data_IF_292571817522
#
_entry.id   IF_292571817522
#
_cell.length_a   1.000
_cell.length_b   1.000
_cell.length_c   1.000
_cell.angle_alpha   90.00
_cell.angle_beta   90.00
_cell.angle_gamma   90.00
#
_symmetry.space_group_name_H-M   'P 1'
#
loop_
_entity.id
_entity.type
_entity.pdbx_description
1 polymer ?
#
# COMPACT_ATOMS: atom_id res chain seq x y z
N UNK A 1 11.87 -11.98 -22.82
CA UNK A 1 12.57 -10.50 -22.09
C UNK A 1 14.21 -10.88 -21.63
N UNK A 2 14.78 -11.76 -21.80
CA UNK A 2 15.93 -12.16 -21.76
C UNK A 2 16.74 -11.54 -20.41
N UNK A 3 16.02 -11.96 -19.32
CA UNK A 3 16.16 -11.93 -17.96
C UNK A 3 17.94 -12.53 -17.57
N UNK A 4 18.80 -11.72 -17.13
CA UNK A 4 19.92 -13.00 -16.64
C UNK A 4 20.13 -12.79 -15.55
N UNK A 5 19.44 -11.67 -14.61
CA UNK A 5 19.70 -12.48 -12.87
C UNK A 5 19.27 -13.49 -12.56
N UNK A 6 18.70 -13.46 -11.30
CA UNK A 6 18.54 -14.63 -10.35
C UNK A 6 16.83 -14.93 -10.81
N UNK A 7 16.45 -16.02 -10.79
CA UNK A 7 14.93 -16.09 -10.81
C UNK A 7 14.63 -16.73 -9.25
N UNK A 8 13.75 -15.92 -8.47
CA UNK A 8 13.99 -16.79 -6.78
C UNK A 8 12.23 -17.02 -6.90
N UNK A 9 11.74 -18.20 -6.60
CA UNK A 9 10.92 -18.55 -5.98
C UNK A 9 10.23 -17.26 -4.87
N UNK A 10 8.44 -17.46 -4.63
CA UNK A 10 7.99 -16.87 -3.14
C UNK A 10 8.33 -18.29 -2.39
N UNK A 11 8.28 -17.49 -1.10
CA UNK A 11 8.24 -18.54 0.20
C UNK A 11 7.51 -19.95 0.14
N UNK A 12 8.14 -21.35 0.21
CA UNK A 12 7.81 -22.22 0.45
C UNK A 12 7.11 -22.80 -0.73
N UNK A 13 6.59 -21.99 -1.65
CA UNK A 13 5.72 -22.70 -2.81
C UNK A 13 5.70 -24.27 -3.54
N UNK A 14 6.99 -24.77 -3.21
CA UNK A 14 7.05 -26.16 -3.79
C UNK A 14 7.06 -26.90 -2.47
N UNK A 15 6.71 -26.29 -1.26
CA UNK A 15 6.45 -27.50 -0.30
C UNK A 15 5.31 -27.86 -0.21
N UNK A 16 4.89 -29.15 0.41
CA UNK A 16 3.79 -29.86 1.07
C UNK A 16 2.86 -28.71 1.90
N UNK A 17 1.35 -28.93 2.06
CA UNK A 17 0.22 -27.92 2.97
C UNK A 17 0.46 -28.18 4.28
N UNK A 18 1.57 -29.48 4.80
CA UNK A 18 2.10 -29.40 6.29
C UNK A 18 2.90 -29.06 6.94
N UNK A 19 3.79 -28.68 5.47
CA UNK A 19 5.18 -27.79 6.10
C UNK A 19 5.40 -26.16 6.02
N UNK A 20 4.25 -26.06 5.75
CA UNK A 20 3.70 -24.40 5.24
C UNK A 20 3.48 -24.02 6.15
N UNK A 21 3.46 -22.18 6.81
CA UNK A 21 3.31 -21.53 7.36
C UNK A 21 1.73 -21.78 7.62
N UNK A 22 1.12 -22.34 8.92
CA UNK A 22 -0.49 -22.50 8.99
C UNK A 22 -1.40 -21.21 9.23
N UNK A 23 -2.26 -21.64 7.91
CA UNK A 23 -3.20 -20.27 7.98
C UNK A 23 -2.33 -19.39 6.31
N UNK A 24 -1.68 -20.22 5.95
CA UNK A 24 -1.49 -19.93 4.10
C UNK A 24 -1.99 -20.74 3.06
N UNK A 25 -2.13 -21.59 3.75
CA UNK A 25 -3.17 -23.13 3.24
C UNK A 25 -1.99 -23.73 2.01
N UNK A 26 -2.33 -24.72 1.04
CA UNK A 26 -1.59 -25.20 0.19
C UNK A 26 -1.28 -24.03 -0.76
N UNK A 27 0.40 -23.72 -1.18
CA UNK A 27 1.18 -23.03 -2.15
C UNK A 27 1.56 -23.51 -3.57
N UNK A 28 1.01 -24.97 -3.93
CA UNK A 28 1.80 -25.54 -4.47
C UNK A 28 0.22 -25.51 -5.77
N UNK A 29 -0.37 -24.65 -6.37
CA UNK A 29 -1.54 -25.13 -6.98
C UNK A 29 -1.45 -25.32 -8.38
N UNK A 30 -2.45 -26.20 -8.79
CA UNK A 30 -2.39 -27.09 -9.82
C UNK A 30 -1.06 -28.43 -10.17
N UNK A 31 -0.56 -27.97 -8.64
CA UNK A 31 1.01 -29.53 -8.92
C UNK A 31 0.22 -30.24 -7.53
N UNK A 32 -0.45 -30.49 -6.67
CA UNK A 32 -0.34 -30.44 -5.32
C UNK A 32 -0.54 -31.88 -5.63
N UNK A 33 -0.79 -32.99 -6.82
CA UNK A 33 -0.63 -34.46 -7.30
C UNK A 33 0.85 -34.68 -6.98
N UNK A 34 1.74 -34.13 -7.84
CA UNK A 34 3.33 -33.87 -7.68
C UNK A 34 3.85 -33.94 -6.44
N UNK A 35 5.12 -35.12 -6.51
CA UNK A 35 5.77 -34.90 -5.32
C UNK A 35 6.94 -33.32 -5.53
N UNK A 36 7.25 -32.83 -4.12
CA UNK A 36 8.08 -31.97 -3.96
C UNK A 36 9.32 -32.13 -4.76
N UNK A 37 9.72 -32.96 -4.93
CA UNK A 37 10.84 -32.89 -5.79
C UNK A 37 10.51 -33.10 -7.46
N UNK A 38 9.51 -33.06 -7.67
CA UNK A 38 8.59 -33.35 -9.31
C UNK A 38 8.44 -31.18 -9.10
N UNK A 39 7.64 -30.75 -8.52
CA UNK A 39 7.85 -29.63 -8.21
C UNK A 39 8.52 -28.63 -8.30
N UNK A 40 9.84 -29.08 -8.05
CA UNK A 40 11.16 -28.55 -8.04
C UNK A 40 11.75 -28.69 -9.30
N UNK A 41 11.67 -30.01 -9.98
CA UNK A 41 12.37 -30.02 -11.24
C UNK A 41 11.68 -28.98 -12.39
N UNK A 42 10.39 -28.85 -11.62
CA UNK A 42 9.30 -28.21 -12.83
C UNK A 42 9.68 -26.99 -12.89
N UNK A 43 9.93 -26.51 -11.69
CA UNK A 43 10.68 -24.89 -11.54
C UNK A 43 12.16 -24.50 -11.98
N UNK A 44 13.08 -25.83 -11.91
CA UNK A 44 14.08 -25.57 -12.81
C UNK A 44 13.88 -25.49 -13.78
N UNK A 45 12.97 -26.45 -14.80
CA UNK A 45 12.89 -26.47 -16.11
C UNK A 45 12.66 -25.36 -16.73
N UNK A 46 11.65 -24.75 -16.17
CA UNK A 46 11.23 -23.45 -16.21
C UNK A 46 11.92 -22.26 -15.94
N UNK A 47 13.39 -22.36 -15.55
CA UNK A 47 14.23 -20.96 -15.39
C UNK A 47 14.58 -21.10 -13.74
N UNK A 48 13.89 -21.55 -13.08
CA UNK A 48 14.19 -20.97 -11.47
C UNK A 48 15.55 -21.16 -11.01
N UNK A 49 16.33 -20.08 -10.32
CA UNK A 49 17.03 -20.35 -9.83
C UNK A 49 17.61 -20.52 -8.57
N UNK A 50 16.54 -20.14 -7.38
CA UNK A 50 16.62 -20.39 -6.31
C UNK A 50 15.08 -20.60 -5.20
N UNK A 51 14.82 -20.74 -4.39
CA UNK A 51 13.88 -21.46 -3.84
C UNK A 51 13.62 -20.88 -2.42
N UNK A 52 12.92 -19.88 -2.58
CA UNK A 52 12.71 -18.73 -1.37
C UNK A 52 11.89 -19.80 -0.11
N UNK A 53 12.52 -19.18 1.17
CA UNK A 53 11.90 -19.83 2.35
C UNK A 53 12.18 -21.43 2.19
N UNK A 54 12.96 -21.97 1.49
CA UNK A 54 13.09 -23.38 1.58
C UNK A 54 14.62 -23.45 1.74
N UNK A 55 15.15 -24.31 2.89
CA UNK A 55 16.48 -24.64 2.97
C UNK A 55 17.08 -26.03 2.79
N UNK A 56 15.47 -27.13 2.87
CA UNK A 56 15.84 -28.27 2.55
C UNK A 56 16.76 -28.31 1.26
N UNK A 57 17.60 -29.48 1.34
CA UNK A 57 18.95 -29.34 -0.13
C UNK A 57 17.86 -31.03 -0.69
N UNK A 58 17.13 -31.89 0.21
CA UNK A 58 16.99 -33.28 -0.18
C UNK A 58 15.66 -33.04 -1.48
N UNK A 59 14.74 -32.47 -1.34
CA UNK A 59 14.14 -32.32 -2.73
C UNK A 59 14.64 -31.95 -4.15
N UNK A 60 15.62 -31.32 -3.89
CA UNK A 60 16.28 -30.67 -4.98
C UNK A 60 17.52 -31.76 -5.48
N UNK A 61 18.37 -31.91 -5.14
CA UNK A 61 18.64 -33.34 -5.26
C UNK A 61 17.95 -34.55 -5.90
N UNK A 62 16.66 -34.58 -5.44
CA UNK A 62 16.02 -35.38 -5.68
C UNK A 62 15.59 -35.32 -7.70
N UNK A 63 14.87 -33.96 -7.30
CA UNK A 63 14.52 -33.33 -8.54
C UNK A 63 15.79 -33.66 -9.80
N UNK A 64 16.99 -33.24 -9.41
CA UNK A 64 17.90 -33.73 -10.12
C UNK A 64 18.36 -35.07 -10.79
N UNK A 65 18.33 -35.92 -9.85
CA UNK A 65 18.01 -37.07 -10.16
C UNK A 65 16.72 -37.91 -11.10
N UNK A 66 15.89 -37.02 -11.07
CA UNK A 66 14.62 -37.38 -12.02
C UNK A 66 15.02 -36.72 -13.25
N UNK A 67 15.23 -35.51 -13.22
CA UNK A 67 15.95 -34.60 -14.54
C UNK A 67 16.63 -35.13 -14.94
N UNK A 68 17.93 -35.79 -14.78
CA UNK A 68 18.71 -36.64 -15.61
C UNK A 68 18.30 -37.63 -16.03
N UNK A 69 17.36 -38.42 -15.52
CA UNK A 69 16.23 -39.79 -16.03
C UNK A 69 15.38 -39.29 -17.02
N UNK A 70 14.68 -37.95 -16.80
CA UNK A 70 13.94 -37.66 -17.95
C UNK A 70 14.97 -36.82 -19.45
N UNK A 71 15.47 -36.08 -18.73
CA UNK A 71 15.96 -35.02 -19.72
C UNK A 71 17.63 -35.61 -20.38
N UNK A 72 18.27 -36.07 -19.73
CA UNK A 72 19.70 -36.65 -19.42
C UNK A 72 20.62 -35.46 -18.62
N UNK A 73 22.24 -36.53 -18.61
CA UNK A 73 22.35 -35.66 -17.00
C UNK A 73 23.06 -34.20 -17.99
N UNK A 74 23.71 -33.91 -18.91
CA UNK A 74 24.06 -33.66 -19.63
C UNK A 74 23.24 -32.27 -19.61
N UNK A 75 21.79 -32.09 -19.99
CA UNK A 75 21.19 -31.08 -20.12
C UNK A 75 20.75 -30.65 -18.54
N UNK A 76 20.67 -31.43 -17.44
CA UNK A 76 20.10 -31.03 -16.19
C UNK A 76 21.99 -30.00 -16.00
N UNK A 77 23.17 -30.98 -16.12
CA UNK A 77 24.48 -30.38 -15.63
C UNK A 77 24.40 -28.58 -16.26
N UNK A 78 24.05 -28.97 -17.18
CA UNK A 78 24.37 -26.94 -17.90
C UNK A 78 23.57 -26.43 -17.64
N UNK A 79 21.93 -26.74 -16.91
CA UNK A 79 20.95 -26.05 -16.19
C UNK A 79 21.47 -25.98 -15.05
N UNK A 80 21.81 -26.63 -14.15
CA UNK A 80 22.21 -26.34 -12.40
C UNK A 80 23.47 -25.29 -12.68
N UNK A 81 24.58 -25.72 -13.84
CA UNK A 81 25.76 -24.84 -13.78
C UNK A 81 25.32 -23.31 -14.47
N UNK A 82 24.13 -22.93 -15.55
CA UNK A 82 24.00 -21.62 -15.05
C UNK A 82 23.03 -21.26 -14.42
N UNK A 83 22.22 -21.54 -12.95
CA UNK A 83 21.97 -21.23 -11.76
C UNK A 83 23.17 -20.86 -10.69
N UNK A 84 23.94 -21.84 -10.39
CA UNK A 84 24.72 -21.53 -9.98
C UNK A 84 25.89 -19.72 -10.96
N UNK A 85 26.05 -20.41 -11.91
CA UNK A 85 26.70 -18.91 -12.49
C UNK A 85 26.02 -17.28 -12.16
N UNK A 86 24.66 -17.77 -12.28
CA UNK A 86 23.67 -16.00 -11.36
C UNK A 86 23.73 -15.94 -10.62
N UNK A 87 24.19 -16.99 -9.52
CA UNK A 87 24.24 -16.76 -8.07
C UNK A 87 25.49 -16.33 -7.85
N UNK A 88 26.44 -16.76 -8.32
CA UNK A 88 27.72 -16.11 -8.10
C UNK A 88 28.16 -14.84 -8.75
N UNK A 89 27.73 -14.61 -9.55
CA UNK A 89 27.84 -13.28 -10.42
C UNK A 89 27.93 -12.02 -9.58
N UNK A 90 26.75 -12.25 -8.75
CA UNK A 90 26.31 -11.10 -7.46
C UNK A 90 27.07 -10.90 -6.45
N UNK A 91 27.86 -12.03 -5.74
CA UNK A 91 28.64 -12.50 -4.89
C UNK A 91 30.54 -11.95 -5.40
N UNK A 92 30.45 -12.18 -6.73
CA UNK A 92 31.99 -11.42 -7.16
C UNK A 92 31.52 -10.05 -7.81
N UNK A 93 30.44 -9.13 -8.22
CA UNK A 93 30.51 -8.09 -7.94
C UNK A 93 30.70 -7.14 -6.44
N UNK A 94 29.92 -8.20 -5.92
CA UNK A 94 30.14 -7.27 -4.53
C UNK A 94 31.52 -7.74 -3.72
N UNK A 95 31.97 -8.26 -5.07
CA UNK A 95 33.90 -8.26 -4.03
C UNK A 95 34.10 -9.23 -2.74
N UNK A 96 32.51 -10.08 -2.90
CA UNK A 96 32.88 -10.86 -1.11
C UNK A 96 33.80 -12.06 -0.99
N UNK A 97 34.52 -12.07 -2.50
CA UNK A 97 35.37 -13.29 -2.41
C UNK A 97 36.75 -12.69 -1.57
N UNK A 98 37.48 -11.07 -2.12
CA UNK A 98 38.50 -10.71 -2.06
C UNK A 98 38.10 -10.09 -0.53
N UNK A 99 37.10 -9.45 -0.51
CA UNK A 99 36.69 -8.60 0.78
C UNK A 99 35.46 -8.94 1.87
N UNK A 100 35.23 -10.11 2.42
CA UNK A 100 33.62 -10.35 2.50
C UNK A 100 33.26 -9.60 3.64
N UNK A 101 34.10 -8.61 4.53
CA UNK A 101 34.18 -7.54 5.74
C UNK A 101 33.67 -6.49 5.35
N UNK A 102 32.58 -5.55 5.83
CA UNK A 102 32.59 -4.00 6.03
C UNK A 102 33.51 -3.30 6.89
N UNK A 103 34.15 -2.09 6.61
CA UNK A 103 34.45 -1.34 7.56
C UNK A 103 33.34 -0.47 8.13
N UNK A 104 33.08 -0.81 9.65
CA UNK A 104 32.00 0.34 10.21
C UNK A 104 32.21 1.60 10.13
N UNK A 105 33.37 1.91 10.39
CA UNK A 105 33.73 3.32 10.02
C UNK A 105 33.37 4.30 8.76
N UNK A 106 34.07 3.34 7.74
CA UNK A 106 33.63 3.36 6.26
C UNK A 106 32.34 3.44 6.15
N UNK A 107 31.54 2.92 6.28
CA UNK A 107 30.21 2.76 6.44
C UNK A 107 29.05 3.47 6.97
N UNK A 108 29.61 3.65 8.07
CA UNK A 108 28.81 5.19 8.94
C UNK A 108 28.91 6.48 7.87
N UNK A 109 30.61 6.68 7.10
CA UNK A 109 30.31 7.61 6.44
C UNK A 109 29.33 8.04 5.25
N UNK A 110 28.54 6.86 4.83
CA UNK A 110 28.07 6.59 3.70
C UNK A 110 26.30 6.23 4.10
N UNK A 111 26.13 5.57 4.66
CA UNK A 111 24.98 5.13 5.20
C UNK A 111 23.95 5.87 5.97
N UNK A 112 23.21 7.07 5.70
CA UNK A 112 22.67 7.65 6.28
C UNK A 112 23.04 9.12 6.09
N UNK A 113 24.25 9.15 5.63
CA UNK A 113 25.03 10.79 5.35
C UNK A 113 23.56 11.82 4.78
N UNK A 114 24.24 12.92 5.14
CA UNK A 114 23.57 14.47 5.27
C UNK A 114 23.11 14.30 3.99
N UNK A 115 23.42 13.99 2.72
CA UNK A 115 23.41 13.97 1.45
C UNK A 115 22.33 12.99 0.86
N UNK A 116 22.50 11.90 1.46
CA UNK A 116 21.55 10.66 0.66
C UNK A 116 20.27 11.02 1.51
N UNK A 117 20.42 11.45 2.85
CA UNK A 117 18.78 12.07 3.81
C UNK A 117 18.06 12.95 3.18
N UNK A 118 19.33 13.99 2.45
CA UNK A 118 18.56 15.27 1.59
C UNK A 118 17.80 15.07 0.63
N UNK A 119 18.56 14.03 -0.09
CA UNK A 119 17.72 13.29 -1.33
C UNK A 119 16.33 12.73 -1.21
N UNK A 120 16.42 12.01 -0.06
CA UNK A 120 15.29 11.02 0.07
C UNK A 120 14.79 11.76 0.70
N UNK A 121 14.56 12.89 1.40
CA UNK A 121 13.84 14.02 1.73
C UNK A 121 12.94 14.77 0.82
N UNK A 122 13.78 15.29 0.09
CA UNK A 122 13.20 15.85 -1.42
C UNK A 122 12.46 14.43 -2.35
N UNK A 123 12.69 13.76 -2.49
CA UNK A 123 11.72 12.45 -2.84
C UNK A 123 10.49 12.26 -2.50
N UNK A 124 10.76 12.40 -0.54
CA UNK A 124 9.04 12.51 0.09
C UNK A 124 8.49 13.36 -0.32
N UNK A 125 9.10 14.71 -0.19
CA UNK A 125 8.17 16.13 -0.50
C UNK A 125 7.89 15.96 -2.45
N UNK A 126 8.53 15.31 -3.23
CA UNK A 126 8.33 15.22 -4.42
C UNK A 126 7.11 14.23 -4.85
N UNK A 127 6.63 12.91 -4.00
CA UNK A 127 5.59 12.47 -3.85
C UNK A 127 4.40 13.21 -3.38
N UNK A 128 4.44 14.12 -2.52
CA UNK A 128 3.03 14.73 -2.26
C UNK A 128 2.20 15.16 -3.67
N UNK A 129 0.54 14.65 -3.10
CA UNK A 129 -0.07 15.15 -4.20
C UNK A 129 -1.12 15.91 -3.59
N UNK A 130 -0.97 17.22 -3.61
CA UNK A 130 -2.49 17.92 -3.37
C UNK A 130 -3.73 17.74 -4.32
N UNK A 131 -4.21 17.29 -3.50
CA UNK A 131 -6.11 16.73 -4.61
C UNK A 131 -6.68 18.20 -4.34
N UNK A 132 -6.74 18.76 -3.33
CA UNK A 132 -7.79 19.76 -2.97
C UNK A 132 -6.96 20.80 -2.83
N UNK A 133 -7.58 22.29 -3.33
CA UNK A 133 -6.70 23.33 -2.75
C UNK A 133 -8.00 24.65 -3.04
N UNK A 134 -8.88 24.31 -1.84
CA UNK A 134 -10.25 25.58 -2.30
C UNK A 134 -10.17 26.56 -1.91
N UNK A 135 -10.63 27.88 -2.85
CA UNK A 135 -10.72 28.94 -2.21
C UNK A 135 -11.48 29.71 -1.59
N UNK A 136 -12.38 28.66 -1.28
CA UNK A 136 -13.93 29.12 -0.21
C UNK A 136 -13.20 29.71 0.70
N UNK A 137 -12.52 29.26 1.46
CA UNK A 137 -11.64 29.89 3.34
C UNK A 137 -10.52 30.07 2.95
N UNK A 138 -9.94 30.57 2.01
CA UNK A 138 -8.75 31.05 1.29
C UNK A 138 -8.34 32.46 2.49
N UNK A 139 -7.01 32.68 2.68
CA UNK A 139 -6.74 33.98 3.39
C UNK A 139 -6.67 35.23 2.00
N UNK A 140 -7.06 36.30 1.91
CA UNK A 140 -6.96 37.32 0.72
C UNK A 140 -5.65 37.25 0.03
N UNK A 141 -6.20 37.19 -1.43
CA UNK A 141 -4.83 36.72 -2.51
C UNK A 141 -4.17 35.51 -2.49
N UNK A 142 -4.74 34.92 -1.90
CA UNK A 142 -4.41 33.49 -2.35
C UNK A 142 -5.43 32.52 -2.83
N UNK A 143 -4.78 32.28 -3.67
CA UNK A 143 -5.67 31.03 -4.72
C UNK A 143 -6.46 29.50 -3.80
N UNK A 144 -6.21 29.13 -2.93
CA UNK A 144 -6.63 28.24 -1.97
C UNK A 144 -6.19 28.76 -0.27
N UNK A 145 -6.53 27.88 0.71
CA UNK A 145 -6.39 27.54 1.96
C UNK A 145 -4.72 27.46 1.94
N UNK A 146 -4.35 26.40 1.34
CA UNK A 146 -2.79 26.44 1.05
C UNK A 146 -2.07 27.05 0.37
N UNK A 147 -0.63 27.78 0.84
CA UNK A 147 0.09 27.39 2.08
C UNK A 147 -0.41 28.12 2.82
N UNK A 148 -0.61 27.05 4.81
CA UNK A 148 -1.03 28.28 5.77
C UNK A 148 0.16 29.04 6.16
N UNK A 149 -0.08 29.86 6.54
CA UNK A 149 0.62 31.22 7.58
C UNK A 149 1.40 30.08 8.50
N UNK A 150 2.41 30.35 8.84
CA UNK A 150 3.22 30.11 10.01
C UNK A 150 2.60 30.79 11.41
N UNK A 151 2.63 30.16 12.32
CA UNK A 151 2.44 31.17 13.59
C UNK A 151 1.02 30.85 13.95
N UNK A 152 0.22 29.97 12.97
CA UNK A 152 -1.36 29.69 13.77
C UNK A 152 -1.21 28.74 14.69
N UNK A 153 -2.48 28.60 15.35
CA UNK A 153 -3.06 27.46 16.02
C UNK A 153 -3.84 26.39 15.97
N UNK A 154 -2.89 25.63 15.77
CA UNK A 154 -3.85 24.67 14.87
C UNK A 154 -3.90 23.43 15.55
N UNK A 155 -5.47 22.74 15.77
CA UNK A 155 -6.05 22.10 16.03
C UNK A 155 -5.44 20.55 15.31
N UNK A 156 -5.39 19.57 16.47
CA UNK A 156 -4.85 17.81 15.56
C UNK A 156 -5.72 17.18 16.62
N UNK A 157 -6.70 15.95 16.21
CA UNK A 157 -7.34 15.61 16.72
C UNK A 157 -6.47 14.22 16.86
N UNK A 158 -6.65 13.40 17.81
CA UNK A 158 -6.18 11.86 17.96
C UNK A 158 -6.80 10.85 16.85
N UNK A 159 -6.42 10.08 16.46
CA UNK A 159 -7.05 9.02 15.58
C UNK A 159 -7.64 7.71 16.37
N UNK A 160 -8.71 7.20 16.12
CA UNK A 160 -9.16 5.55 16.88
C UNK A 160 -9.41 4.95 15.97
N UNK A 161 -8.77 4.02 16.18
CA UNK A 161 -8.93 2.66 15.26
C UNK A 161 -8.98 1.46 16.00
N UNK A 162 -10.10 0.58 15.42
CA UNK A 162 -11.11 -0.60 15.91
C UNK A 162 -10.32 -1.63 16.02
N UNK A 163 -10.55 -2.83 16.26
CA UNK A 163 -9.54 -4.38 16.52
C UNK A 163 -9.81 -4.54 14.88
N UNK A 164 -8.37 -4.58 14.63
CA UNK A 164 -7.77 -5.54 13.82
C UNK A 164 -6.77 -6.35 13.61
N UNK A 165 -6.82 -6.80 12.32
CA UNK A 165 -5.77 -8.16 12.20
C UNK A 165 -4.28 -7.86 11.49
N UNK A 166 -3.16 -7.83 12.52
CA UNK A 166 -1.93 -8.08 11.91
C UNK A 166 -1.52 -9.08 10.28
N UNK A 167 -0.40 -9.29 9.66
CA UNK A 167 0.09 -10.11 9.19
C UNK A 167 0.30 -11.96 10.35
N UNK A 168 -0.02 -12.67 9.63
CA UNK A 168 -0.46 -13.98 10.26
C UNK A 168 -2.03 -13.83 11.02
N UNK A 169 -2.35 -13.01 10.75
CA UNK A 169 -3.86 -12.84 11.43
C UNK A 169 -4.08 -12.59 13.22
N UNK A 170 -2.80 -11.99 13.97
CA UNK A 170 -2.99 -11.80 15.01
C UNK A 170 -3.78 -10.94 15.39
N UNK A 171 -4.59 -11.08 16.14
CA UNK A 171 -5.56 -10.05 16.67
C UNK A 171 -4.54 -9.06 17.08
N UNK A 172 -5.17 -7.59 16.74
CA UNK A 172 -4.99 -6.08 17.20
C UNK A 172 -5.87 -5.55 18.39
N UNK A 173 -5.92 -5.23 19.52
CA UNK A 173 -7.09 -4.24 19.71
C UNK A 173 -6.68 -2.97 19.24
N UNK A 174 -8.02 -2.82 19.92
CA UNK A 174 -8.70 -1.22 19.54
C UNK A 174 -7.22 0.00 20.09
N UNK A 175 -6.88 0.69 19.36
CA UNK A 175 -5.86 1.74 20.17
C UNK A 175 -6.64 3.43 19.59
N UNK A 176 -6.06 4.20 20.25
CA UNK A 176 -6.25 5.43 19.98
C UNK A 176 -4.33 5.99 19.54
N UNK A 177 -4.47 6.82 18.81
CA UNK A 177 -2.97 7.17 18.46
C UNK A 177 -2.67 8.85 17.97
N UNK A 178 -1.93 9.07 18.73
CA UNK A 178 -1.43 10.65 17.93
C UNK A 178 -0.77 10.83 17.22
N UNK A 179 -1.21 11.67 15.81
CA UNK A 179 -0.52 11.38 14.53
C UNK A 179 0.79 12.26 14.62
N UNK A 180 0.96 12.92 15.46
CA UNK A 180 1.92 13.85 15.30
C UNK A 180 2.14 13.35 16.78
N UNK A 181 3.23 12.85 17.30
CA UNK A 181 3.66 12.24 18.22
C UNK A 181 4.77 13.42 18.97
N UNK A 182 5.60 13.46 18.16
CA UNK A 182 6.50 14.59 18.35
C UNK A 182 6.58 16.22 18.69
N UNK A 183 5.07 16.06 18.53
CA UNK A 183 4.36 17.46 18.43
C UNK A 183 4.43 18.38 17.21
N UNK A 184 3.76 19.37 16.91
CA UNK A 184 3.94 20.44 15.98
C UNK A 184 5.33 20.96 16.00
N UNK A 185 6.43 20.98 15.41
CA UNK A 185 7.20 22.04 15.74
C UNK A 185 6.82 23.57 15.57
N UNK A 186 7.49 24.29 16.33
CA UNK A 186 7.40 26.02 16.61
C UNK A 186 7.29 26.38 15.15
N UNK A 187 8.36 26.16 14.52
CA UNK A 187 8.33 26.93 13.08
C UNK A 187 7.05 26.68 12.15
N UNK A 188 6.15 26.08 12.51
CA UNK A 188 5.00 25.84 11.62
C UNK A 188 3.98 26.69 12.47
N UNK A 189 3.32 26.11 14.37
CA UNK A 189 2.55 26.73 14.58
C UNK A 189 2.43 26.26 15.90
N UNK A 190 1.31 26.57 16.82
CA UNK A 190 1.05 26.02 17.75
C UNK A 190 0.06 25.20 17.95
N UNK A 191 0.51 24.35 18.77
CA UNK A 191 -0.84 22.94 18.95
C UNK A 191 -1.61 23.46 20.16
N UNK A 192 -2.84 23.74 19.73
CA UNK A 192 -4.13 23.58 20.76
C UNK A 192 -4.95 22.66 21.16
N UNK A 193 -5.32 22.46 22.24
CA UNK A 193 -5.92 21.42 22.58
C UNK A 193 -7.73 20.77 21.97
N UNK A 194 -8.13 22.46 21.85
CA UNK A 194 -9.48 22.29 21.81
C UNK A 194 -10.24 23.11 20.05
N UNK A 195 -10.72 22.56 19.38
CA UNK A 195 -11.30 23.22 17.79
C UNK A 195 -11.55 24.75 17.98
N UNK A 196 -12.04 25.12 19.52
CA UNK A 196 -12.67 26.66 19.51
C UNK A 196 -11.42 27.11 19.19
N UNK A 197 -10.24 27.12 20.08
CA UNK A 197 -9.52 27.36 20.29
C UNK A 197 -8.19 27.81 18.82
N UNK A 198 -8.76 26.96 18.11
CA UNK A 198 -7.66 26.71 16.81
C UNK A 198 -8.27 27.84 15.94
N UNK A 199 -7.53 28.35 14.99
CA UNK A 199 -7.75 29.16 13.61
C UNK A 199 -7.18 27.61 12.18
N UNK A 200 -7.40 26.72 12.57
CA UNK A 200 -7.45 26.11 11.49
C UNK A 200 -7.13 24.57 12.27
N UNK A 201 -7.94 23.37 11.42
CA UNK A 201 -7.53 22.25 11.84
C UNK A 201 -7.15 21.01 10.77
N UNK A 202 -5.42 20.28 11.49
CA UNK A 202 -4.90 19.57 10.02
C UNK A 202 -5.39 18.10 10.90
N UNK A 203 -6.59 17.25 10.18
CA UNK A 203 -6.89 15.90 10.18
C UNK A 203 -6.22 15.21 9.37
N UNK A 204 -4.97 13.90 10.16
CA UNK A 204 -4.50 12.97 9.68
C UNK A 204 -5.42 11.63 9.47
N UNK A 205 -5.29 11.13 8.33
CA UNK A 205 -6.42 9.76 8.71
C UNK A 205 -5.25 8.59 7.74
N UNK A 206 -5.79 7.80 7.47
CA UNK A 206 -5.53 6.61 6.70
C UNK A 206 -6.59 6.50 5.65
N UNK A 207 -6.39 5.54 5.04
CA UNK A 207 -7.27 4.88 3.25
C UNK A 207 -8.06 3.80 4.28
N UNK A 208 -9.12 3.93 3.95
CA UNK A 208 -10.34 2.58 4.36
C UNK A 208 -9.58 1.69 4.34
N UNK A 209 -9.24 0.54 5.95
CA UNK A 209 -8.73 -0.72 6.09
C UNK A 209 -9.51 -1.41 6.51
N UNK A 210 -9.76 -2.70 6.15
CA UNK A 210 -10.38 -3.59 6.60
C UNK A 210 -10.10 -4.97 6.98
N UNK A 211 -10.91 -6.24 7.30
CA UNK A 211 -10.86 -7.31 7.68
C UNK A 211 -11.32 -8.24 6.37
N UNK A 212 -11.09 -9.05 5.36
CA UNK A 212 -11.50 -9.44 4.23
C UNK A 212 -11.99 -10.65 4.98
N UNK A 213 -11.45 -11.09 5.65
CA UNK A 213 -11.96 -12.40 6.54
C UNK A 213 -12.67 -12.58 7.49
N UNK A 214 -13.85 -13.01 7.85
CA UNK A 214 -14.29 -13.25 9.10
C UNK A 214 -14.24 -14.90 9.45
N UNK A 215 -13.02 -15.11 10.69
CA UNK A 215 -13.90 -16.52 11.26
C UNK A 215 -15.45 -16.96 11.69
N UNK A 216 -15.60 -16.10 12.42
CA UNK A 216 -17.79 -15.71 13.00
C UNK A 216 -18.18 -15.60 11.47
N UNK A 217 -18.33 -15.78 10.59
CA UNK A 217 -18.66 -16.00 8.78
C UNK A 217 -18.31 -17.46 8.92
N UNK A 218 -17.01 -17.54 8.85
CA UNK A 218 -16.95 -19.20 8.82
C UNK A 218 -17.52 -20.38 9.95
N UNK A 219 -17.50 -19.84 11.31
CA UNK A 219 -18.05 -20.68 11.94
C UNK A 219 -19.78 -20.44 11.84
N UNK A 220 -20.72 -19.74 11.41
CA UNK A 220 -21.93 -19.49 11.19
C UNK A 220 -22.27 -20.57 9.98
N UNK A 221 -21.66 -21.53 9.39
CA UNK A 221 -21.73 -22.44 7.99
C UNK A 221 -21.40 -21.16 6.86
N UNK A 222 -20.91 -19.79 6.43
CA UNK A 222 -20.10 -19.16 5.90
C UNK A 222 -18.80 -19.67 5.14
N UNK A 223 -18.56 -18.89 4.02
CA UNK A 223 -16.83 -19.14 3.62
C UNK A 223 -16.19 -18.42 4.45
N UNK A 224 -15.85 -17.60 4.81
CA UNK A 224 -15.18 -16.51 6.04
C UNK A 224 -14.58 -15.18 5.00
N UNK A 225 -15.11 -15.28 3.26
CA UNK A 225 -14.73 -14.28 3.04
C UNK A 225 -16.13 -12.80 3.00
N UNK A 226 -15.15 -11.97 3.09
CA UNK A 226 -15.95 -10.25 3.51
C UNK A 226 -15.60 -9.13 2.30
N UNK A 227 -16.36 -8.51 1.76
CA UNK A 227 -15.85 -7.65 0.71
C UNK A 227 -14.40 -6.52 1.02
N UNK A 228 -13.35 -6.75 0.31
CA UNK A 228 -12.56 -5.59 0.80
C UNK A 228 -13.25 -3.86 0.67
N UNK A 229 -13.65 -3.47 1.62
CA UNK A 229 -14.23 -1.91 1.31
C UNK A 229 -12.96 -1.05 1.37
N UNK A 230 -13.15 -0.10 0.20
CA UNK A 230 -12.60 1.39 0.36
C UNK A 230 -13.19 2.47 0.46
N UNK A 231 -13.85 2.57 1.17
CA UNK A 231 -15.11 3.72 1.97
C UNK A 231 -15.13 3.25 3.03
N UNK A 232 -15.12 3.96 3.75
CA UNK A 232 -15.19 4.04 5.48
C UNK A 232 -16.47 3.49 6.52
N UNK A 233 -17.51 4.21 5.99
CA UNK A 233 -18.44 3.71 5.75
C UNK A 233 -19.16 1.97 5.88
N UNK A 234 -19.95 1.51 6.73
CA UNK A 234 -20.36 0.14 5.91
C UNK A 234 -20.96 -0.21 4.94
N UNK A 235 -19.73 -0.93 4.24
CA UNK A 235 -20.03 -1.27 2.40
C UNK A 235 -20.91 -2.89 2.13
N UNK A 236 -22.06 -2.70 1.68
CA UNK A 236 -22.70 -4.02 1.28
C UNK A 236 -22.35 -4.70 0.01
N UNK A 237 -21.53 -5.59 -0.55
CA UNK A 237 -21.54 -5.92 -1.80
C UNK A 237 -22.60 -6.87 -2.67
N UNK A 238 -22.84 -5.13 -3.27
CA UNK A 238 -24.26 -5.86 -4.37
C UNK A 238 -23.79 -6.73 -5.81
N UNK A 239 -22.47 -6.22 -5.98
CA UNK A 239 -22.00 -7.28 -7.00
C UNK A 239 -21.27 -7.76 -5.98
N UNK A 240 -20.71 -9.26 -6.97
CA UNK A 240 -19.37 -10.33 -6.08
C UNK A 240 -19.02 -11.21 -7.75
N UNK A 241 -17.65 -11.00 -8.16
CA UNK A 241 -17.35 -11.68 -9.31
C UNK A 241 -17.77 -12.96 -8.78
N UNK A 242 -18.06 -13.83 -10.12
CA UNK A 242 -18.49 -15.56 -9.45
C UNK A 242 -16.48 -15.90 -9.82
N UNK A 243 -16.07 -15.50 -11.26
CA UNK A 243 -14.93 -15.66 -11.19
C UNK A 243 -14.26 -14.84 -11.57
N UNK A 244 -12.77 -15.07 -10.94
CA UNK A 244 -11.45 -14.05 -10.91
C UNK A 244 -10.12 -14.55 -12.18
N UNK A 245 -9.85 -13.32 -12.76
CA UNK A 245 -8.88 -13.97 -13.47
C UNK A 245 -7.13 -14.36 -12.98
N UNK A 246 -7.36 -14.00 -11.66
CA UNK A 246 -6.07 -13.84 -10.71
C UNK A 246 -5.36 -15.51 -10.30
N UNK A 247 -6.66 -16.49 -10.82
CA UNK A 247 -6.34 -17.74 -10.39
C UNK A 247 -6.69 -18.46 -9.09
N UNK A 248 -6.65 -19.43 -9.25
CA UNK A 248 -7.24 -19.98 -7.61
C UNK A 248 -6.14 -21.27 -7.57
N UNK A 249 -6.58 -22.26 -6.69
CA UNK A 249 -6.63 -23.47 -6.55
C UNK A 249 -8.15 -24.12 -7.31
N UNK A 250 -7.35 -25.42 -8.24
CA UNK A 250 -8.55 -25.62 -9.25
C UNK A 250 -9.51 -26.63 -8.21
N UNK A 251 -9.39 -26.75 -7.05
CA UNK A 251 -10.58 -27.31 -6.51
C UNK A 251 -11.14 -26.66 -5.62
N UNK A 252 -10.56 -25.32 -5.93
CA UNK A 252 -11.86 -24.11 -5.00
C UNK A 252 -12.91 -23.97 -6.45
N UNK A 253 -14.21 -24.12 -5.70
CA UNK A 253 -15.18 -23.54 -6.35
C UNK A 253 -15.18 -21.72 -6.09
N UNK A 254 -15.59 -21.36 -7.09
CA UNK A 254 -15.26 -19.88 -6.92
C UNK A 254 -16.60 -19.36 -6.30
N UNK A 255 -17.41 -20.05 -6.39
CA UNK A 255 -19.05 -19.46 -5.32
C UNK A 255 -18.83 -19.31 -4.28
N UNK A 256 -17.49 -20.96 -3.49
CA UNK A 256 -17.13 -20.51 -2.15
C UNK A 256 -16.20 -19.47 -2.32
N UNK A 257 -15.91 -18.33 -2.67
CA UNK A 257 -15.20 -16.91 -1.96
C UNK A 257 -16.14 -15.78 -2.55
N UNK A 258 -17.64 -16.37 -2.90
CA UNK A 258 -18.04 -15.00 -2.81
C UNK A 258 -18.69 -14.55 -1.51
N UNK A 259 -18.60 -12.88 -1.92
CA UNK A 259 -19.03 -12.14 -0.83
C UNK A 259 -20.18 -11.56 -1.29
N UNK A 260 -21.21 -11.60 -2.06
CA UNK A 260 -22.48 -11.09 -2.56
C UNK A 260 -23.33 -11.05 -1.25
N UNK A 261 -23.79 -9.71 -1.10
CA UNK A 261 -24.54 -10.02 -0.25
C UNK A 261 -24.50 -9.60 1.34
N UNK A 262 -22.50 -9.78 1.51
CA UNK A 262 -21.91 -9.66 2.56
C UNK A 262 -21.65 -7.88 2.95
N UNK A 263 -21.62 -7.71 4.59
CA UNK A 263 -21.17 -6.26 4.81
C UNK A 263 -19.89 -6.18 5.67
N UNK A 264 -18.93 -5.56 5.06
CA UNK A 264 -17.51 -5.09 5.83
C UNK A 264 -17.58 -3.49 6.27
N UNK A 265 -16.76 -3.49 7.24
CA UNK A 265 -16.50 -1.96 7.66
C UNK A 265 -15.36 -1.64 7.73
N UNK A 266 -14.75 -0.39 7.62
CA UNK A 266 -13.33 -0.09 7.97
C UNK A 266 -13.12 0.20 9.60
N UNK A 267 -11.85 -0.33 9.56
CA UNK A 267 -11.91 -0.56 11.47
C UNK A 267 -11.37 0.86 11.92
N UNK A 268 -10.86 1.61 11.10
CA UNK A 268 -10.44 3.35 10.69
C UNK A 268 -11.53 3.60 10.19
N UNK A 269 -12.87 3.62 10.50
CA UNK A 269 -13.97 4.38 10.41
C UNK A 269 -13.93 5.73 11.06
N UNK A 270 -13.45 5.67 12.30
CA UNK A 270 -13.02 6.64 13.09
C UNK A 270 -12.75 8.24 12.34
N UNK A 271 -11.63 7.80 11.44
CA UNK A 271 -10.60 9.07 10.47
C UNK A 271 -11.98 10.06 9.92
N UNK A 272 -12.96 8.94 9.25
CA UNK A 272 -14.27 9.99 8.67
C UNK A 272 -15.03 10.85 10.17
N UNK A 273 -15.09 10.36 11.23
CA UNK A 273 -15.84 10.68 12.13
C UNK A 273 -14.62 12.08 12.48
N UNK A 274 -13.71 12.04 12.81
CA UNK A 274 -12.86 13.19 12.87
C UNK A 274 -12.73 14.11 12.07
N UNK A 275 -12.86 14.33 10.63
CA UNK A 275 -12.95 15.03 9.87
C UNK A 275 -14.56 15.58 9.79
N UNK A 276 -15.51 15.24 10.09
CA UNK A 276 -17.05 15.25 9.82
C UNK A 276 -16.92 16.48 11.40
N UNK A 277 -16.54 15.92 12.64
CA UNK A 277 -16.40 16.73 13.92
C UNK A 277 -16.04 17.96 13.75
N UNK A 278 -14.57 17.68 13.45
CA UNK A 278 -13.45 19.18 12.88
C UNK A 278 -14.49 19.70 12.40
N UNK A 279 -14.91 19.72 10.69
CA UNK A 279 -15.78 20.67 10.14
C UNK A 279 -16.64 21.32 11.20
N UNK A 280 -17.57 20.08 12.13
CA UNK A 280 -18.22 20.81 12.80
C UNK A 280 -18.06 21.95 13.82
N UNK A 281 -16.74 21.64 14.35
CA UNK A 281 -16.68 22.54 15.08
C UNK A 281 -16.00 23.48 14.90
N UNK A 282 -14.92 23.72 13.71
CA UNK A 282 -14.33 25.10 13.09
C UNK A 282 -15.04 25.61 12.33
N UNK A 283 -16.54 25.19 12.04
CA UNK A 283 -17.61 26.38 11.44
C UNK A 283 -16.61 27.22 10.24
N UNK A 284 -16.78 28.27 9.95
CA UNK A 284 -16.32 28.94 8.61
C UNK A 284 -14.39 28.56 8.66
N UNK A 285 -13.77 27.94 9.64
CA UNK A 285 -12.32 28.04 10.07
C UNK A 285 -11.95 26.81 8.94
N UNK A 286 -10.12 26.96 8.58
CA UNK A 286 -10.00 25.75 7.51
C UNK A 286 -10.24 24.12 8.19
N UNK A 287 -10.32 23.48 7.55
CA UNK A 287 -10.13 22.13 7.76
C UNK A 287 -9.28 21.34 6.80
N UNK A 288 -8.01 21.20 7.27
CA UNK A 288 -7.38 20.14 6.07
C UNK A 288 -6.92 18.91 6.09
N UNK A 289 -7.43 18.18 5.46
CA UNK A 289 -6.71 16.15 5.54
C UNK A 289 -5.60 15.99 4.82
N UNK A 290 -5.04 15.15 5.60
CA UNK A 290 -3.86 14.98 5.66
C UNK A 290 -3.95 13.26 5.61
N UNK A 291 -4.31 12.46 3.92
CA UNK A 291 -4.32 11.06 3.83
C UNK A 291 -3.02 10.41 3.67
N UNK A 292 -3.12 9.23 4.57
CA UNK A 292 -2.15 8.47 3.77
C UNK A 292 -2.38 7.34 2.98
N UNK A 293 -2.42 7.75 1.94
CA UNK A 293 -2.74 6.52 0.88
C UNK A 293 -2.27 4.99 0.72
N UNK A 294 -3.08 3.92 1.67
CA UNK A 294 -2.07 2.68 1.09
C UNK A 294 -3.31 1.86 0.41
N UNK A 295 -4.16 2.36 -0.45
CA UNK A 295 -5.62 2.06 -1.46
C UNK A 295 -6.42 3.17 -1.76
N UNK A 296 -6.26 2.94 -3.03
CA UNK A 296 -7.46 3.72 -3.47
C UNK A 296 -8.24 3.48 -2.55
N UNK A 297 -9.39 4.98 -2.22
CA UNK A 297 -10.32 5.55 -1.05
C UNK A 297 -11.57 6.30 -2.34
N UNK A 298 -12.46 5.79 -1.03
CA UNK A 298 -13.82 6.28 -1.74
C UNK A 298 -13.92 7.61 -1.43
N UNK A 299 -13.72 9.18 -1.57
CA UNK A 299 -13.18 10.24 -1.15
C UNK A 299 -15.00 11.05 -1.00
N UNK A 300 -16.03 10.73 -1.98
CA UNK A 300 -17.57 11.53 -1.39
C UNK A 300 -17.90 11.46 0.17
N UNK A 301 -17.03 10.25 0.74
CA UNK A 301 -17.46 10.48 1.66
C UNK A 301 -17.53 11.77 3.23
N UNK A 302 -16.02 12.49 2.55
CA UNK A 302 -15.11 13.61 3.43
C UNK A 302 -14.77 15.13 2.21
N UNK A 303 -14.66 15.03 0.98
CA UNK A 303 -14.14 15.62 0.23
C UNK A 303 -14.68 16.84 0.03
N UNK A 304 -16.26 16.99 0.57
CA UNK A 304 -17.07 18.10 0.36
C UNK A 304 -16.92 19.19 1.91
N UNK A 305 -16.32 18.07 3.06
CA UNK A 305 -16.08 18.86 4.11
C UNK A 305 -14.74 19.66 4.28
N UNK A 306 -13.81 18.76 3.40
CA UNK A 306 -12.12 19.72 3.60
C UNK A 306 -12.21 21.00 2.63
N UNK A 307 -11.38 21.93 2.76
CA UNK A 307 -10.64 23.18 2.36
C UNK A 307 -9.76 22.57 1.51
N UNK A 308 -8.58 21.41 2.10
CA UNK A 308 -7.78 20.89 1.23
C UNK A 308 -6.96 19.51 1.68
N UNK A 309 -7.25 18.78 0.57
CA UNK A 309 -6.43 17.59 0.60
C UNK A 309 -5.28 16.84 0.10
N UNK A 310 -4.26 16.58 1.27
CA UNK A 310 -2.80 16.52 0.67
C UNK A 310 -2.65 14.88 0.99
N UNK A 311 -2.48 14.12 -0.08
CA UNK A 311 -1.91 12.67 -0.19
C UNK A 311 -0.89 12.31 -0.02
N UNK A 312 -0.30 11.49 0.68
CA UNK A 312 0.78 10.48 0.67
C UNK A 312 1.15 9.51 0.97
N UNK A 313 2.45 8.80 0.43
CA UNK A 313 2.39 7.56 0.33
C UNK A 313 3.14 6.93 1.33
N UNK A 314 3.34 7.24 2.98
CA UNK A 314 4.25 6.66 3.97
C UNK A 314 4.90 7.88 3.99
N UNK A 315 5.25 8.91 3.89
CA UNK A 315 6.41 9.68 3.92
C UNK A 315 6.59 10.37 5.29
N UNK A 316 7.18 11.29 5.75
CA UNK A 316 7.84 11.50 6.83
C UNK A 316 6.71 12.65 7.41
N UNK A 317 5.87 12.92 8.37
CA UNK A 317 5.27 14.07 9.09
C UNK A 317 5.97 15.26 8.60
N UNK A 318 7.02 15.51 8.94
CA UNK A 318 8.03 16.80 8.41
C UNK A 318 7.08 16.87 6.78
N UNK A 319 7.38 16.27 5.78
CA UNK A 319 7.84 16.43 4.96
C UNK A 319 5.98 16.78 4.11
N UNK A 320 4.89 16.32 4.79
CA UNK A 320 3.96 16.74 4.94
C UNK A 320 3.47 18.08 5.46
N UNK A 321 4.68 18.46 6.82
CA UNK A 321 3.83 19.68 6.93
C UNK A 321 4.80 21.12 6.09
N UNK A 322 6.36 20.69 5.73
CA UNK A 322 6.36 21.54 4.94
C UNK A 322 5.70 21.58 3.36
N UNK A 323 4.98 21.00 2.89
CA UNK A 323 3.91 20.80 2.00
C UNK A 323 2.46 21.81 2.41
N UNK A 324 2.27 21.37 3.67
CA UNK A 324 0.99 22.32 4.19
C UNK A 324 1.27 23.96 4.56
N UNK A 325 2.64 24.32 5.03
CA UNK A 325 3.59 25.55 5.91
C UNK A 325 3.91 25.86 4.29
N UNK A 326 4.03 25.63 3.08
CA UNK A 326 4.70 26.35 2.28
C UNK A 326 6.15 25.71 2.22
N UNK A 327 7.04 25.56 2.79
CA UNK A 327 8.29 24.53 3.09
C UNK A 327 8.30 23.94 1.61
N UNK A 328 7.52 23.43 0.69
CA UNK A 328 7.54 22.77 -0.21
C UNK A 328 6.37 23.10 -1.11
N UNK A 329 6.29 23.76 -2.60
CA UNK A 329 5.12 23.47 -3.47
C UNK A 329 4.89 22.51 -4.06
N UNK A 330 3.96 21.79 -4.08
CA UNK A 330 3.46 20.78 -4.47
C UNK A 330 4.05 20.10 -5.69
N UNK A 331 4.45 19.10 -6.36
CA UNK A 331 4.55 18.38 -7.56
C UNK A 331 4.30 17.43 -7.84
N UNK A 332 3.78 16.60 -6.76
CA UNK A 332 3.17 14.85 -7.09
C UNK A 332 1.93 14.78 -7.85
N UNK A 333 1.73 13.94 -8.58
CA UNK A 333 0.69 13.40 -9.40
C UNK A 333 0.06 11.52 -8.57
N UNK A 334 -1.08 11.71 -8.92
CA UNK A 334 -1.37 10.83 -8.63
C UNK A 334 -1.40 9.04 -9.19
N UNK A 335 -0.76 8.23 -8.64
CA UNK A 335 -0.10 7.18 -9.20
C UNK A 335 -1.18 5.94 -9.84
N UNK A 336 -2.45 6.22 -9.02
CA UNK A 336 -3.33 5.94 -9.11
C UNK A 336 -4.71 6.42 -9.50
N UNK A 337 -5.89 5.80 -9.48
CA UNK A 337 -7.43 5.93 -9.88
C UNK A 337 -7.91 5.99 -8.25
N UNK A 338 -8.31 7.08 -7.94
CA UNK A 338 -9.56 7.51 -7.47
C UNK A 338 -10.72 6.92 -7.39
N UNK A 339 -11.68 5.97 -6.98
CA UNK A 339 -12.55 5.46 -7.00
C UNK A 339 -14.21 6.17 -7.35
N UNK A 340 -14.74 6.17 -8.15
CA UNK A 340 -15.84 7.48 -7.57
C UNK A 340 -16.94 7.08 -6.28
N UNK A 341 -17.27 5.38 -6.79
CA UNK A 341 -18.00 4.78 -5.15
C UNK A 341 -17.77 3.67 -5.28
N UNK A 342 -18.05 2.40 -4.34
CA UNK A 342 -17.60 1.34 -4.85
C UNK A 342 -18.21 0.56 -5.21
N UNK A 343 -19.09 0.68 -6.32
CA UNK A 343 -19.72 0.18 -7.42
C UNK A 343 -18.91 -0.28 -9.00
N UNK A 344 -18.35 1.17 -8.99
CA UNK A 344 -16.96 1.35 -9.74
C UNK A 344 -16.15 0.74 -9.60
N UNK A 345 -15.42 0.28 -8.07
CA UNK A 345 -14.50 -0.86 -7.78
C UNK A 345 -14.59 -2.14 -8.20
N UNK A 346 -16.38 -2.11 -7.97
CA UNK A 346 -16.85 -4.07 -8.31
C UNK A 346 -16.58 -3.66 -10.08
N UNK A 347 -17.24 -3.02 -10.48
CA UNK A 347 -17.34 -2.93 -11.93
C UNK A 347 -15.87 -2.84 -12.99
N UNK A 348 -14.54 -2.18 -12.17
CA UNK A 348 -13.64 -2.54 -12.83
C UNK A 348 -12.98 -3.63 -13.38
N UNK A 349 -12.18 -4.28 -14.11
CA UNK A 349 -11.59 -5.46 -14.79
C UNK A 349 -10.27 -5.64 -14.10
N UNK A 350 -10.50 -6.65 -13.65
CA UNK A 350 -8.83 -7.38 -12.71
C UNK A 350 -7.33 -7.08 -13.35
N UNK A 351 -7.44 -7.43 -15.10
CA UNK A 351 -6.74 -7.52 -15.88
C UNK A 351 -6.12 -6.01 -16.62
N UNK A 352 -7.44 -5.09 -16.66
CA UNK A 352 -7.18 -3.79 -17.25
C UNK A 352 -6.82 -2.73 -16.41
N UNK A 353 -5.59 -1.74 -16.80
CA UNK A 353 -5.12 -0.58 -16.04
C UNK A 353 -6.30 0.46 -16.45
N UNK A 354 -6.98 1.32 -15.60
CA UNK A 354 -7.25 2.56 -15.73
C UNK A 354 -8.77 2.47 -16.23
N UNK A 355 -9.38 1.98 -15.86
CA UNK A 355 -10.92 1.02 -16.61
C UNK A 355 -12.20 1.70 -15.71
N UNK A 356 -11.03 2.57 -14.58
CA UNK A 356 -12.26 2.39 -13.39
C UNK A 356 -12.85 3.66 -13.73
N UNK A 357 -14.54 4.33 -13.31
CA UNK A 357 -15.10 5.43 -13.00
C UNK A 357 -14.31 6.15 -11.68
N UNK A 358 -13.69 7.43 -12.28
CA UNK A 358 -12.79 7.82 -10.93
C UNK A 358 -13.79 8.87 -10.58
N UNK A 359 -13.40 9.51 -9.45
CA UNK A 359 -14.18 10.55 -8.49
C UNK A 359 -13.63 12.01 -9.19
N UNK A 360 -15.06 12.61 -9.17
CA UNK A 360 -14.81 13.95 -9.53
C UNK A 360 -15.27 14.88 -8.51
N UNK A 361 -14.04 15.48 -7.76
CA UNK A 361 -14.27 16.72 -6.87
C UNK A 361 -15.70 17.50 -6.92
N UNK A 362 -15.87 18.44 -5.61
CA UNK A 362 -17.17 19.03 -5.67
C UNK A 362 -16.74 20.72 -6.29
N UNK A 363 -15.04 20.61 -6.96
CA UNK A 363 -15.01 21.66 -7.66
C UNK A 363 -14.70 21.45 -9.33
N UNK A 364 -15.18 20.32 -9.40
CA UNK A 364 -15.23 19.67 -11.11
C UNK A 364 -14.06 19.09 -11.72
N UNK A 365 -12.75 18.81 -10.81
CA UNK A 365 -11.73 17.92 -10.53
C UNK A 365 -11.56 16.51 -10.52
N UNK A 366 -11.55 16.15 -11.70
CA UNK A 366 -11.26 14.41 -11.55
C UNK A 366 -10.03 13.93 -11.31
N UNK A 367 -10.02 12.97 -10.21
CA UNK A 367 -8.79 12.43 -9.55
C UNK A 367 -8.38 11.12 -10.01
N UNK A 368 -7.81 11.28 -11.46
CA UNK A 368 -7.36 9.97 -12.35
C UNK A 368 -6.22 9.86 -12.42
N UNK A 369 -5.55 9.29 -12.39
CA UNK A 369 -4.21 8.74 -12.69
C UNK A 369 -3.25 10.14 -13.25
N UNK A 370 -2.44 10.30 -12.77
CA UNK A 370 -1.16 11.94 -13.18
C UNK A 370 -2.08 13.11 -12.91
N UNK A 371 -3.78 13.16 -11.90
CA UNK A 371 -3.99 14.06 -11.45
C UNK A 371 -3.00 14.77 -10.76
N UNK A 372 -3.09 15.79 -10.11
CA UNK A 372 -2.49 16.65 -8.76
C UNK A 372 -2.32 18.70 -9.02
N UNK A 373 -2.43 19.22 -8.24
CA UNK A 373 -2.49 20.35 -7.95
C UNK A 373 -0.98 21.19 -7.35
N UNK A 374 -0.84 22.50 -7.64
CA UNK A 374 0.18 22.78 -6.63
C UNK A 374 -0.51 24.31 -6.01
N UNK A 375 -0.04 25.49 -5.15
CA UNK A 375 -0.79 26.21 -4.72
C UNK A 375 -1.23 26.93 -6.16
N UNK A 376 -0.72 26.98 -7.30
CA UNK A 376 -1.20 28.43 -8.80
C UNK A 376 -2.41 27.01 -8.65
N UNK A 377 -2.78 26.06 -9.09
CA UNK A 377 -3.89 25.37 -9.32
C UNK A 377 -3.55 24.09 -9.90
N UNK A 378 -4.11 23.53 -10.66
CA UNK A 378 -4.37 22.10 -11.32
C UNK A 378 -2.73 21.97 -12.17
N UNK A 379 -1.59 21.02 -12.06
CA UNK A 379 -1.01 20.96 -12.79
C UNK A 379 -1.20 20.80 -14.23
N UNK A 380 -0.36 21.02 -15.40
CA UNK A 380 -0.50 20.45 -16.46
C UNK A 380 -0.69 18.74 -16.62
N UNK A 381 -1.42 18.50 -17.84
CA UNK A 381 -1.16 17.33 -17.77
C UNK A 381 0.36 16.59 -18.43
N UNK A 382 0.31 15.21 -17.78
CA UNK A 382 1.87 14.96 -18.58
C UNK A 382 2.14 14.82 -20.09
N UNK A 383 2.75 15.64 -20.36
CA UNK A 383 3.12 15.53 -22.22
C UNK A 383 3.66 14.41 -22.21
N UNK A 384 2.81 13.22 -22.83
CA UNK A 384 2.88 12.01 -23.59
C UNK A 384 3.57 12.13 -24.50
#
# INVERSE_FOLDING_TARGET
>A
YEFKGIVCTDWGITQDPEKTIEGFGSRCYGVQDMTEAERCLLAITNGVDQFGGNSESGPIVEAYKIGCEKYGEKAMRERMELSAKRLLINIFHCGLFEDPYLDPEESAKIVGCEEFCRHGYEAQQKSIVLLKNSAKRAPEGQKGVLPLKKGLKVYIPERKIGPSKAFFRIDLPAKTEDPLPDGLPSKYGTRVASPEEADVALVFIESPACNPYSTKDLANGGNGYLPITLQYRPYTAKKAREVSIAGGDFRENFTNRSYLGKTNTAYNEADLDNILECRRAMGDKPVIVCATVNNPMVMHEFEAEADAIVAEFGVSRAAVLDVVFGGYNPTGRLPIQMPKDMDAVEEQSEDRALDMETYIDSEGHNYDYGYGMNYEGVLPAWKK
#
